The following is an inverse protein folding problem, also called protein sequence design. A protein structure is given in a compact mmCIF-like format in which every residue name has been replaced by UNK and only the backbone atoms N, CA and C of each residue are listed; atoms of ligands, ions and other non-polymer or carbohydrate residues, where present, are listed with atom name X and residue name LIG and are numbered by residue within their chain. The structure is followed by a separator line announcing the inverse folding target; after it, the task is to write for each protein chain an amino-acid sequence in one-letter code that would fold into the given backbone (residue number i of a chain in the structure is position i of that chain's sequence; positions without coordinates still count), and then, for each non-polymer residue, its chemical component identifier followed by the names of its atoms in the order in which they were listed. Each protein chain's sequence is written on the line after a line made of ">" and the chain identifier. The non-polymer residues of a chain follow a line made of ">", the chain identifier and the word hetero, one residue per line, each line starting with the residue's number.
data_IF_126453360422
#
_entry.id   IF_126453360422
#
_cell.length_a   1.000
_cell.length_b   1.000
_cell.length_c   1.000
_cell.angle_alpha   90.00
_cell.angle_beta   90.00
_cell.angle_gamma   90.00
#
_symmetry.space_group_name_H-M   'P 1'
#
loop_
_entity.id
_entity.type
_entity.pdbx_description
1 polymer ?
#
# COMPACT_ATOMS: atom_id res chain seq x y z
N UNK A 1 -13.51 45.58 -13.05
CA UNK A 1 -12.13 44.87 -13.36
C UNK A 1 -12.34 44.05 -14.48
N UNK A 2 -11.49 43.84 -15.50
CA UNK A 2 -11.77 42.84 -16.48
C UNK A 2 -11.58 41.36 -15.68
N UNK A 3 -12.26 40.23 -16.51
CA UNK A 3 -11.78 38.79 -15.10
C UNK A 3 -10.97 38.26 -15.87
N UNK A 4 -9.88 37.97 -15.16
CA UNK A 4 -8.55 37.15 -15.58
C UNK A 4 -9.13 36.21 -16.49
N UNK A 5 -8.64 35.83 -17.67
CA UNK A 5 -8.49 34.65 -18.28
C UNK A 5 -7.33 33.88 -17.78
N UNK A 6 -7.67 32.36 -17.69
CA UNK A 6 -7.04 31.30 -17.46
C UNK A 6 -6.06 31.42 -17.98
N UNK A 7 -4.70 31.75 -16.86
CA UNK A 7 -3.26 31.72 -17.85
C UNK A 7 -2.50 30.39 -18.79
N UNK A 8 -3.66 29.00 -18.42
CA UNK A 8 -3.38 27.60 -19.44
C UNK A 8 -3.93 27.68 -20.36
N UNK A 9 -5.59 27.64 -20.00
CA UNK A 9 -6.31 27.91 -21.17
C UNK A 9 -6.71 28.82 -22.22
N UNK A 10 -6.16 30.07 -21.73
CA UNK A 10 -6.65 31.47 -22.19
C UNK A 10 -8.16 31.66 -23.25
N UNK A 11 -9.06 30.50 -22.19
CA UNK A 11 -10.38 30.40 -23.19
C UNK A 11 -11.56 30.92 -21.82
N UNK A 12 -11.19 30.03 -20.53
CA UNK A 12 -12.17 29.84 -19.71
C UNK A 12 -11.25 30.68 -18.45
N UNK A 13 -12.45 31.50 -17.66
CA UNK A 13 -12.33 32.49 -16.80
C UNK A 13 -11.21 31.99 -15.31
N UNK A 14 -10.50 32.44 -15.34
CA UNK A 14 -9.13 32.02 -14.12
C UNK A 14 -9.84 32.55 -12.73
N UNK A 15 -10.10 31.20 -11.99
CA UNK A 15 -11.10 31.66 -10.83
C UNK A 15 -10.30 31.07 -9.33
N UNK A 16 -9.33 30.62 -9.95
CA UNK A 16 -8.11 30.05 -8.82
C UNK A 16 -6.83 30.11 -8.93
N UNK A 17 -5.95 31.00 -7.86
CA UNK A 17 -4.62 31.47 -7.70
C UNK A 17 -3.74 30.02 -7.78
N UNK A 18 -2.65 29.56 -8.78
CA UNK A 18 -2.10 28.51 -8.63
C UNK A 18 -0.67 29.14 -8.45
N UNK A 19 -0.18 28.55 -7.32
CA UNK A 19 0.90 29.11 -6.59
C UNK A 19 2.24 28.85 -7.91
N UNK A 20 2.12 27.45 -8.30
CA UNK A 20 3.33 27.17 -9.40
C UNK A 20 3.18 28.10 -10.61
N UNK A 21 1.96 28.54 -11.21
CA UNK A 21 2.06 29.31 -12.37
C UNK A 21 1.58 30.85 -12.09
N UNK A 22 2.06 30.70 -10.84
CA UNK A 22 1.93 32.24 -9.91
C UNK A 22 1.08 33.40 -10.62
N UNK A 23 -0.39 32.71 -10.86
CA UNK A 23 -1.26 33.32 -12.02
C UNK A 23 -2.71 32.60 -11.46
N UNK A 24 -3.90 33.14 -12.01
CA UNK A 24 -4.73 32.30 -12.16
C UNK A 24 -5.48 32.00 -13.25
N UNK A 25 -6.24 30.68 -12.75
CA UNK A 25 -6.58 29.29 -13.43
C UNK A 25 -7.49 29.29 -13.33
N UNK A 26 -8.20 28.41 -14.66
CA UNK A 26 -9.47 27.66 -14.13
C UNK A 26 -9.44 26.25 -13.50
N UNK A 27 -10.94 26.18 -12.58
CA UNK A 27 -11.15 25.04 -12.40
C UNK A 27 -10.69 23.42 -13.03
N UNK A 28 -10.86 23.55 -14.56
CA UNK A 28 -10.26 22.72 -15.05
C UNK A 28 -9.68 22.24 -15.60
N UNK A 29 -8.54 23.18 -15.84
CA UNK A 29 -7.00 23.33 -16.07
C UNK A 29 -6.09 22.41 -14.55
N UNK A 30 -7.07 23.88 -13.26
CA UNK A 30 -6.47 23.18 -12.13
C UNK A 30 -6.79 21.90 -12.00
N UNK A 31 -7.89 20.81 -12.29
CA UNK A 31 -7.90 19.72 -12.29
C UNK A 31 -7.11 18.77 -12.51
N UNK A 32 -6.66 18.81 -14.21
CA UNK A 32 -5.83 18.43 -15.18
C UNK A 32 -4.19 18.70 -14.60
N UNK A 33 -3.59 19.70 -13.81
CA UNK A 33 -2.67 19.88 -13.78
C UNK A 33 -2.04 19.52 -12.57
N UNK A 34 -2.96 19.50 -11.65
CA UNK A 34 -3.28 19.20 -9.67
C UNK A 34 -2.27 18.06 -9.35
N UNK A 35 -1.17 18.18 -9.12
CA UNK A 35 -0.55 17.03 -8.48
C UNK A 35 -0.29 17.17 -7.04
N UNK A 36 -0.70 16.64 -5.83
CA UNK A 36 -0.32 16.64 -4.49
C UNK A 36 1.13 16.79 -4.02
N UNK A 37 2.12 15.92 -5.09
CA UNK A 37 3.48 16.09 -4.54
C UNK A 37 4.21 17.18 -5.29
N UNK A 38 3.64 18.11 -6.19
CA UNK A 38 3.98 19.30 -6.72
C UNK A 38 3.08 20.78 -6.06
N UNK A 39 2.11 20.37 -5.67
CA UNK A 39 1.39 21.14 -5.30
C UNK A 39 1.52 21.98 -3.83
N UNK A 40 1.69 22.70 -3.18
CA UNK A 40 1.65 23.30 -1.80
C UNK A 40 0.41 22.93 -0.91
N UNK A 41 1.02 22.33 0.31
CA UNK A 41 0.15 21.20 0.82
C UNK A 41 -0.46 22.53 1.91
N UNK A 42 -0.29 23.84 1.50
CA UNK A 42 -1.65 24.93 2.05
C UNK A 42 -2.53 25.09 1.01
N UNK A 43 -2.69 24.62 -0.35
CA UNK A 43 -3.20 24.65 -1.33
C UNK A 43 -5.02 24.37 -1.01
N UNK A 44 -5.90 25.43 -1.08
CA UNK A 44 -7.22 25.31 -0.29
C UNK A 44 -8.16 24.16 -1.45
N UNK A 45 -7.52 24.36 -2.80
CA UNK A 45 -8.00 23.38 -3.00
C UNK A 45 -7.55 21.66 -3.37
N UNK A 46 -6.54 21.72 -2.69
CA UNK A 46 -6.01 19.81 -3.17
C UNK A 46 -6.35 19.23 -2.00
N UNK A 47 -7.06 19.94 -0.82
CA UNK A 47 -7.85 19.27 0.39
C UNK A 47 -9.77 19.03 -0.59
N UNK A 48 -9.61 19.38 -1.48
CA UNK A 48 -11.12 19.34 -1.81
C UNK A 48 -11.25 17.67 -2.44
N UNK A 49 -10.22 16.43 -2.62
CA UNK A 49 -10.27 15.14 -2.79
C UNK A 49 -10.40 14.39 -1.39
N UNK A 50 -9.81 15.16 -0.06
CA UNK A 50 -10.00 14.59 1.10
C UNK A 50 -11.19 14.47 1.10
N UNK A 51 -12.39 13.27 1.08
CA UNK A 51 -13.19 13.17 2.11
C UNK A 51 -12.25 13.27 4.00
N UNK A 52 -13.01 14.05 4.78
CA UNK A 52 -12.41 13.86 5.90
C UNK A 52 -12.11 12.40 6.39
N UNK A 53 -10.74 12.73 6.59
CA UNK A 53 -9.70 11.66 7.15
C UNK A 53 -10.83 11.39 8.23
N UNK A 54 -11.38 10.47 9.16
CA UNK A 54 -11.55 10.70 10.26
C UNK A 54 -10.01 10.25 10.78
N UNK A 55 -9.46 10.78 11.51
CA UNK A 55 -8.20 10.51 11.99
C UNK A 55 -8.60 10.23 13.59
N UNK A 56 -8.07 9.10 13.67
CA UNK A 56 -8.43 7.83 15.20
C UNK A 56 -8.58 6.82 14.81
N UNK A 57 -8.16 6.04 15.99
CA UNK A 57 -8.50 4.74 16.18
C UNK A 57 -9.84 4.02 15.71
N UNK A 58 -10.62 4.28 14.70
CA UNK A 58 -12.02 3.69 14.31
C UNK A 58 -12.27 2.02 14.85
N UNK A 59 -13.45 1.87 14.82
CA UNK A 59 -13.66 0.34 15.28
C UNK A 59 -13.31 -0.72 14.38
N UNK A 60 -12.88 -1.72 14.64
CA UNK A 60 -12.80 -2.53 13.56
C UNK A 60 -13.74 -3.10 13.30
N UNK A 61 -13.71 -3.01 12.32
CA UNK A 61 -14.98 -4.16 11.17
C UNK A 61 -14.28 -5.29 10.38
N UNK A 62 -13.07 -5.74 9.94
CA UNK A 62 -13.17 -6.45 9.38
C UNK A 62 -11.49 -6.82 9.02
N UNK A 63 -10.47 -7.47 9.59
CA UNK A 63 -9.19 -7.92 8.94
C UNK A 63 -9.28 -9.69 8.27
N UNK A 64 -9.31 -9.66 7.25
CA UNK A 64 -8.75 -10.51 6.31
C UNK A 64 -7.06 -10.73 5.57
N UNK A 65 -7.17 -12.09 5.75
CA UNK A 65 -5.62 -12.45 4.32
C UNK A 65 -5.48 -13.55 4.02
N UNK A 66 -4.95 -13.84 3.12
CA UNK A 66 -4.85 -14.84 2.18
C UNK A 66 -3.91 -15.65 2.82
N UNK A 67 -4.47 -17.07 2.74
CA UNK A 67 -4.08 -18.48 3.81
C UNK A 67 -2.60 -18.66 2.75
N UNK A 68 -2.17 -18.93 1.45
CA UNK A 68 -0.86 -19.44 0.82
C UNK A 68 -0.10 -18.09 1.36
N UNK A 69 1.25 -18.43 1.61
CA UNK A 69 2.36 -17.92 1.96
C UNK A 69 2.99 -17.56 0.70
N UNK A 70 3.82 -16.43 0.85
CA UNK A 70 4.49 -15.52 -0.28
C UNK A 70 3.81 -14.47 -0.74
N UNK A 71 3.01 -13.90 -1.56
CA UNK A 71 2.39 -13.04 -2.07
C UNK A 71 0.67 -13.21 -1.25
N UNK A 72 1.35 -12.30 0.27
CA UNK A 72 -0.02 -12.00 0.90
C UNK A 72 -1.06 -10.61 -0.01
N UNK A 73 -2.75 -11.28 0.50
CA UNK A 73 -3.50 -9.71 0.19
C UNK A 73 -3.93 -9.74 2.14
N UNK A 74 -4.06 -8.67 1.95
CA UNK A 74 -4.51 -7.87 3.03
C UNK A 74 -5.73 -6.92 3.14
N UNK A 75 -6.62 -7.48 3.83
CA UNK A 75 -7.79 -6.55 3.41
C UNK A 75 -7.76 -5.96 5.38
N UNK A 76 -8.32 -4.56 5.87
CA UNK A 76 -8.30 -4.16 6.89
C UNK A 76 -9.75 -2.88 6.18
N UNK A 77 -10.96 -2.90 7.27
CA UNK A 77 -11.53 -2.62 7.40
C UNK A 77 -12.07 -1.94 8.51
N UNK A 78 -12.60 -0.41 8.70
CA UNK A 78 -12.78 0.25 9.83
C UNK A 78 -14.52 1.09 9.37
N UNK A 79 -15.34 1.25 10.91
CA UNK A 79 -16.80 1.59 10.89
C UNK A 79 -16.08 3.14 11.26
N UNK A 80 -16.85 3.68 10.41
CA UNK A 80 -17.20 5.09 10.75
C UNK A 80 -18.38 5.82 11.87
N UNK A 81 -18.35 6.97 12.05
CA UNK A 81 -19.18 7.22 12.92
C UNK A 81 -20.65 7.54 12.13
N UNK A 82 -20.68 7.65 10.68
CA UNK A 82 -21.80 7.28 10.01
C UNK A 82 -22.02 5.82 9.75
N UNK A 83 -21.27 5.03 10.31
CA UNK A 83 -21.91 4.06 10.17
C UNK A 83 -21.76 2.94 9.16
N UNK A 84 -20.74 3.88 7.76
CA UNK A 84 -19.89 3.42 6.79
C UNK A 84 -18.81 2.54 7.06
N UNK A 85 -18.04 2.27 6.06
CA UNK A 85 -16.40 1.58 6.35
C UNK A 85 -15.90 2.44 5.62
N UNK A 86 -14.20 2.25 5.83
CA UNK A 86 -13.30 2.57 5.45
C UNK A 86 -12.70 1.46 5.42
N UNK A 87 -11.85 1.29 4.28
CA UNK A 87 -11.06 -0.46 3.82
C UNK A 87 -9.85 -0.14 3.50
N UNK A 88 -8.49 -0.38 3.13
CA UNK A 88 -7.33 -0.70 2.96
C UNK A 88 -7.42 -2.41 2.12
N UNK A 89 -7.01 -2.85 1.17
CA UNK A 89 -6.77 -3.48 0.38
C UNK A 89 -4.87 -3.39 0.05
N UNK A 90 -4.03 -4.61 0.56
CA UNK A 90 -2.69 -4.62 0.83
C UNK A 90 -1.89 -5.36 0.00
N UNK A 91 -1.24 -5.69 -1.00
CA UNK A 91 -0.65 -6.69 -1.56
C UNK A 91 1.27 -6.97 -1.18
N UNK A 92 1.26 -7.56 -0.73
CA UNK A 92 2.80 -7.71 0.00
C UNK A 92 3.37 -9.34 -0.36
N UNK A 93 4.31 -9.15 -1.30
CA UNK A 93 5.44 -9.95 -1.69
C UNK A 93 6.38 -9.86 -0.55
N UNK A 94 6.27 -11.39 0.11
CA UNK A 94 7.07 -11.33 2.00
C UNK A 94 8.73 -12.08 1.25
N UNK A 95 8.52 -12.56 -0.44
CA UNK A 95 10.06 -13.42 -0.39
C UNK A 95 10.72 -12.61 -1.28
N UNK A 96 10.09 -11.39 -1.80
CA UNK A 96 11.06 -10.63 -2.99
C UNK A 96 10.77 -9.47 -2.67
N UNK A 97 9.58 -8.37 -3.51
CA UNK A 97 9.32 -7.33 -3.73
C UNK A 97 8.74 -6.39 -2.74
N UNK A 98 8.53 -7.30 -1.49
CA UNK A 98 8.27 -6.66 -0.40
C UNK A 98 6.48 -5.56 -0.59
N UNK A 99 6.23 -4.98 -0.53
CA UNK A 99 4.89 -3.99 -0.71
C UNK A 99 4.63 -3.79 -2.41
N UNK A 100 3.54 -4.66 -3.00
CA UNK A 100 3.41 -4.63 -3.93
C UNK A 100 2.42 -3.74 -4.57
N UNK A 101 1.25 -3.50 -3.53
CA UNK A 101 -0.06 -2.64 -4.32
C UNK A 101 -1.02 -2.57 -3.27
N UNK A 102 -1.62 -1.58 -3.36
CA UNK A 102 -2.16 -1.25 -2.43
C UNK A 102 -3.69 -0.47 -3.18
N UNK A 103 -4.66 -0.22 -2.48
CA UNK A 103 -6.04 -0.11 -2.86
C UNK A 103 -7.10 0.24 -1.29
N UNK A 104 -8.37 0.86 -1.76
CA UNK A 104 -8.73 1.22 -0.34
C UNK A 104 -10.52 2.33 -1.09
N UNK A 105 -11.10 2.61 0.29
CA UNK A 105 -12.33 3.35 0.35
C UNK A 105 -12.22 3.88 1.59
N UNK A 106 -12.17 5.07 1.16
CA UNK A 106 -12.88 5.80 2.53
C UNK A 106 -14.50 6.04 3.15
N UNK A 107 -15.28 5.70 2.13
CA UNK A 107 -16.59 5.63 2.66
C UNK A 107 -17.25 4.41 1.21
N UNK A 108 -17.67 3.42 2.25
CA UNK A 108 -18.49 2.33 1.43
C UNK A 108 -19.52 1.56 2.54
N UNK A 109 -20.83 1.48 1.87
CA UNK A 109 -21.74 0.79 2.73
C UNK A 109 -21.24 -0.35 3.03
N UNK A 110 -21.57 -0.59 4.57
CA UNK A 110 -21.62 -2.23 4.65
C UNK A 110 -21.89 -3.73 3.99
N UNK A 111 -23.11 -2.74 3.20
CA UNK A 111 -23.35 -3.74 2.80
C UNK A 111 -23.03 -4.19 0.90
N UNK A 112 -22.14 -2.76 0.66
CA UNK A 112 -21.49 -2.87 -0.46
C UNK A 112 -20.53 -3.75 -0.47
N UNK A 113 -19.81 -3.72 0.91
CA UNK A 113 -18.42 -4.46 1.46
C UNK A 113 -18.31 -5.52 1.56
N UNK A 114 -19.89 -5.99 2.27
CA UNK A 114 -19.96 -7.58 2.47
C UNK A 114 -19.78 -7.94 1.26
N UNK A 115 -20.72 -7.52 -0.06
CA UNK A 115 -20.63 -8.14 -1.48
C UNK A 115 -19.15 -8.21 -2.19
N UNK A 116 -18.56 -7.27 -1.68
CA UNK A 116 -16.86 -7.46 -2.18
C UNK A 116 -16.25 -8.56 -1.46
N UNK A 117 -16.60 -8.27 -0.40
CA UNK A 117 -15.33 -9.69 0.66
C UNK A 117 -16.23 -10.75 0.42
N UNK A 118 -17.80 -11.36 0.03
CA UNK A 118 -18.36 -12.74 -0.50
C UNK A 118 -17.84 -13.05 -2.05
N UNK A 119 -17.13 -11.79 -2.83
CA UNK A 119 -16.39 -12.22 -4.04
C UNK A 119 -15.13 -12.96 -4.13
N UNK A 120 -14.46 -12.46 -2.61
CA UNK A 120 -12.82 -12.70 -2.43
C UNK A 120 -13.04 -14.36 -2.47
N UNK A 121 -11.78 -14.77 -3.37
CA UNK A 121 -11.39 -15.90 -3.14
C UNK A 121 -11.48 -17.05 -1.72
N UNK A 122 -11.55 -18.19 -1.89
CA UNK A 122 -11.64 -19.05 -0.81
C UNK A 122 -10.15 -18.99 0.11
N UNK A 123 -9.16 -18.27 -0.35
CA UNK A 123 -7.89 -18.51 0.06
C UNK A 123 -8.16 -17.21 1.39
N UNK A 124 -9.10 -16.27 1.25
CA UNK A 124 -9.17 -15.34 1.73
C UNK A 124 -9.77 -15.74 3.68
N UNK A 125 -8.82 -15.57 4.52
CA UNK A 125 -9.64 -16.37 6.24
C UNK A 125 -9.30 -15.04 7.13
N UNK A 126 -10.34 -14.71 8.33
CA UNK A 126 -9.76 -14.18 8.75
C UNK A 126 -8.57 -14.05 9.83
N UNK A 127 -8.04 -12.77 9.99
CA UNK A 127 -6.48 -12.54 10.52
C UNK A 127 -6.40 -12.07 11.84
N UNK A 128 -5.47 -11.92 12.33
CA UNK A 128 -4.68 -10.64 13.28
C UNK A 128 -4.26 -9.77 12.87
N UNK A 129 -4.70 -8.37 13.60
CA UNK A 129 -4.47 -7.30 13.00
C UNK A 129 -2.70 -7.18 13.54
N UNK A 130 -2.20 -7.47 14.15
CA UNK A 130 -1.12 -6.61 14.66
C UNK A 130 -0.28 -7.94 13.75
N UNK A 131 -0.47 -9.53 13.70
CA UNK A 131 0.39 -10.22 12.48
C UNK A 131 0.44 -9.28 11.06
N UNK A 132 -0.91 -8.77 10.42
CA UNK A 132 -0.90 -8.41 9.30
C UNK A 132 -0.36 -6.91 9.37
N UNK A 133 -0.03 -5.92 10.54
CA UNK A 133 0.81 -5.02 10.50
C UNK A 133 2.21 -5.12 10.43
N UNK A 134 2.47 -6.49 10.96
CA UNK A 134 4.14 -6.89 10.92
C UNK A 134 4.27 -6.94 9.42
N UNK A 135 3.76 -7.69 8.71
CA UNK A 135 3.66 -8.17 7.23
C UNK A 135 3.74 -7.08 6.52
N UNK A 136 2.70 -5.98 6.53
CA UNK A 136 2.95 -4.66 5.86
C UNK A 136 3.83 -3.84 6.46
N UNK A 137 4.64 -3.97 7.74
CA UNK A 137 5.70 -3.16 8.41
C UNK A 137 6.89 -3.31 7.14
N UNK A 138 7.18 -4.62 7.34
CA UNK A 138 8.04 -5.38 6.72
C UNK A 138 8.66 -5.57 5.23
N UNK A 139 6.80 -5.76 4.17
CA UNK A 139 6.76 -4.91 3.18
C UNK A 139 7.38 -3.86 3.00
N UNK A 140 6.90 -3.07 3.43
CA UNK A 140 7.67 -1.56 3.47
C UNK A 140 8.69 -1.56 3.34
N UNK A 141 9.36 -1.73 4.44
CA UNK A 141 10.87 -1.97 4.97
C UNK A 141 11.82 -2.42 3.35
N UNK A 142 11.48 -3.99 3.04
CA UNK A 142 11.55 -4.90 1.92
C UNK A 142 11.79 -3.73 0.64
N UNK A 143 10.38 -2.90 0.52
CA UNK A 143 10.49 -1.99 -0.96
C UNK A 143 11.40 -0.96 -1.11
N UNK A 144 11.19 -0.33 0.44
CA UNK A 144 12.43 0.81 0.72
C UNK A 144 14.07 0.37 0.73
N UNK A 145 14.22 -0.75 0.99
CA UNK A 145 15.86 -1.36 1.16
C UNK A 145 16.10 -1.33 -0.55
N UNK A 146 14.77 -1.87 -1.55
CA UNK A 146 15.28 -2.15 -2.65
C UNK A 146 15.21 -0.80 -3.08
N UNK A 147 14.97 -0.08 -3.22
CA UNK A 147 14.27 1.56 -3.74
C UNK A 147 13.42 1.40 -4.77
N UNK A 148 12.64 0.43 -4.35
CA UNK A 148 11.07 0.19 -4.87
C UNK A 148 9.95 1.14 -5.05
N UNK A 149 9.26 1.60 -5.82
CA UNK A 149 8.19 2.37 -5.98
C UNK A 149 6.84 1.54 -4.82
N UNK A 150 6.66 2.97 -3.73
CA UNK A 150 6.11 3.05 -2.81
C UNK A 150 4.30 3.29 -3.77
N UNK A 151 3.32 2.63 -3.83
CA UNK A 151 2.20 3.38 -4.00
C UNK A 151 1.50 4.59 -3.03
N UNK A 152 1.04 5.05 -4.24
CA UNK A 152 0.65 6.53 -3.33
C UNK A 152 -0.31 6.46 -2.89
N UNK A 153 -1.53 5.30 -3.24
CA UNK A 153 -2.50 4.55 -2.26
C UNK A 153 -2.34 4.44 -0.87
N UNK A 154 -0.72 3.75 -0.42
CA UNK A 154 -1.01 3.41 0.95
C UNK A 154 -0.96 4.81 1.49
N UNK A 155 -0.14 6.08 0.96
CA UNK A 155 -0.08 7.55 1.42
C UNK A 155 -1.47 7.82 2.45
N UNK A 156 -2.77 7.52 1.12
CA UNK A 156 -4.06 8.45 1.24
C UNK A 156 -4.90 7.10 2.20
N UNK A 157 -4.50 5.67 2.21
CA UNK A 157 -5.19 4.82 3.37
C UNK A 157 -4.55 4.43 4.20
N UNK A 158 -3.35 4.71 4.80
CA UNK A 158 -2.20 3.95 5.66
C UNK A 158 -2.95 4.22 7.27
N UNK A 159 -3.59 5.28 7.70
CA UNK A 159 -4.46 5.61 8.66
C UNK A 159 -5.52 4.48 9.24
N UNK A 160 -5.74 3.84 7.74
CA UNK A 160 -6.71 3.12 8.15
C UNK A 160 -5.91 1.16 8.72
N UNK A 161 -4.78 1.18 8.90
CA UNK A 161 -4.31 0.35 9.46
C UNK A 161 -3.71 0.59 10.60
N UNK A 162 -3.79 2.21 11.45
CA UNK A 162 -3.27 2.34 12.43
C UNK A 162 -1.56 2.60 12.73
N UNK A 163 -1.03 2.81 13.68
CA UNK A 163 0.30 3.52 14.20
C UNK A 163 0.99 2.26 13.83
N UNK A 164 1.79 2.73 12.51
CA UNK A 164 2.64 1.34 11.79
C UNK A 164 4.30 1.55 12.15
N UNK A 165 3.87 2.84 13.17
CA UNK A 165 5.76 3.17 13.99
C UNK A 165 5.40 2.42 15.05
N UNK A 166 4.97 2.26 15.39
CA UNK A 166 4.54 1.05 16.77
C UNK A 166 5.26 -0.20 16.82
N UNK A 167 5.43 -0.39 15.11
CA UNK A 167 5.00 -2.28 15.12
C UNK A 167 6.95 -2.56 14.83
N UNK A 168 7.74 -2.72 15.43
CA UNK A 168 8.85 -2.87 15.46
C UNK A 168 8.98 -4.76 14.52
N UNK A 169 9.81 -4.43 13.38
CA UNK A 169 10.33 -5.52 12.65
C UNK A 169 11.86 -5.83 13.00
N UNK A 170 11.93 -6.87 13.46
CA UNK A 170 13.45 -7.70 13.78
C UNK A 170 14.00 -8.96 13.26
N UNK A 171 15.13 -8.99 13.03
CA UNK A 171 15.43 -10.06 12.37
C UNK A 171 15.95 -9.37 11.41
N UNK A 172 16.13 -10.86 10.23
CA UNK A 172 16.32 -10.76 9.22
C UNK A 172 15.56 -10.06 8.17
N UNK A 173 15.93 -9.20 6.65
CA UNK A 173 14.60 -8.60 6.08
C UNK A 173 13.79 -9.39 5.55
N UNK A 174 13.92 -10.78 4.99
CA UNK A 174 12.72 -11.86 4.41
C UNK A 174 12.85 -13.03 5.41
N UNK A 175 11.98 -13.45 5.58
CA UNK A 175 11.61 -14.27 6.81
C UNK A 175 11.54 -16.14 5.89
N UNK A 176 11.70 -17.13 6.93
CA UNK A 176 11.89 -18.49 6.13
C UNK A 176 10.24 -18.55 5.58
N UNK A 177 10.30 -19.26 4.54
CA UNK A 177 9.19 -19.56 3.63
C UNK A 177 8.45 -20.39 4.68
N UNK A 178 9.36 -21.13 5.02
CA UNK A 178 8.05 -22.58 5.99
C UNK A 178 7.12 -22.25 7.45
N UNK A 179 8.10 -21.68 7.81
CA UNK A 179 7.66 -21.02 9.33
C UNK A 179 7.50 -19.43 9.27
N UNK A 180 7.71 -19.06 8.37
CA UNK A 180 7.04 -18.05 8.38
C UNK A 180 7.65 -16.84 9.54
N UNK A 181 8.41 -16.96 10.13
CA UNK A 181 8.92 -16.52 11.50
C UNK A 181 10.56 -16.41 11.74
N UNK A 182 11.08 -17.62 10.94
CA UNK A 182 12.95 -17.97 11.20
C UNK A 182 13.84 -16.85 10.26
N UNK A 183 14.79 -16.52 11.08
CA UNK A 183 15.79 -15.51 10.00
C UNK A 183 16.54 -15.96 9.12
N UNK A 184 16.62 -15.55 8.60
CA UNK A 184 17.82 -15.84 6.93
C UNK A 184 19.32 -15.36 7.38
N UNK A 185 19.90 -16.18 6.83
CA UNK A 185 21.32 -15.67 6.96
C UNK A 185 21.65 -14.14 5.72
N UNK A 186 22.29 -13.72 6.01
CA UNK A 186 22.81 -12.29 5.29
C UNK A 186 22.85 -12.39 3.72
N UNK A 187 23.96 -13.91 3.63
CA UNK A 187 24.21 -13.85 2.13
C UNK A 187 22.79 -14.65 1.52
N UNK A 188 21.60 -15.31 1.86
CA UNK A 188 20.78 -15.29 1.57
C UNK A 188 20.07 -14.35 1.11
N UNK A 189 20.16 -13.50 2.41
CA UNK A 189 19.01 -11.65 2.00
C UNK A 189 19.92 -11.09 0.92
N UNK A 190 20.96 -10.71 0.58
CA UNK A 190 21.72 -10.53 -0.06
C UNK A 190 21.24 -11.27 -1.52
N UNK A 191 21.28 -12.24 -1.74
CA UNK A 191 21.00 -13.26 -3.05
C UNK A 191 19.48 -12.82 -3.62
N UNK A 192 18.61 -12.75 -2.32
CA UNK A 192 17.24 -12.96 -3.17
C UNK A 192 17.06 -10.92 -3.36
N UNK A 193 17.75 -9.96 -2.79
CA UNK A 193 17.88 -8.49 -3.22
C UNK A 193 18.86 -8.78 -4.64
N UNK A 194 19.53 -9.56 -4.90
CA UNK A 194 20.26 -9.81 -6.10
C UNK A 194 19.45 -9.87 -7.58
N UNK A 195 18.59 -11.19 -7.36
CA UNK A 195 17.44 -11.83 -7.91
C UNK A 195 16.29 -11.40 -8.15
N UNK A 196 16.09 -10.33 -6.90
CA UNK A 196 14.97 -9.37 -7.23
C UNK A 196 15.06 -7.88 -8.13
N UNK A 197 16.45 -7.65 -7.80
CA UNK A 197 16.50 -6.66 -8.68
C UNK A 197 16.85 -6.68 -10.31
N UNK A 198 17.56 -7.97 -10.46
CA UNK A 198 17.63 -8.23 -11.72
C UNK A 198 16.05 -8.59 -12.67
N UNK A 199 15.24 -8.96 -12.23
CA UNK A 199 14.01 -9.26 -12.71
C UNK A 199 13.34 -8.52 -12.68
N UNK A 200 13.14 -7.36 -11.77
CA UNK A 200 12.76 -6.22 -12.08
C UNK A 200 13.66 -5.08 -13.16
N UNK A 201 15.04 -5.47 -12.97
CA UNK A 201 15.90 -4.66 -14.35
C UNK A 201 15.18 -4.98 -15.43
N UNK A 202 14.86 -6.79 -15.89
CA UNK A 202 14.10 -7.83 -16.91
C UNK A 202 12.52 -7.48 -17.11
N UNK A 203 11.74 -6.64 -16.15
CA UNK A 203 10.54 -6.53 -16.48
C UNK A 203 9.89 -7.26 -16.20
N UNK A 204 9.84 -8.71 -15.36
CA UNK A 204 9.43 -9.84 -15.43
C UNK A 204 8.98 -10.19 -14.68
N UNK A 205 8.91 -9.27 -13.49
CA UNK A 205 8.00 -9.44 -11.91
C UNK A 205 6.66 -9.41 -12.21
N UNK A 206 6.14 -10.34 -11.38
CA UNK A 206 4.57 -10.72 -11.37
C UNK A 206 3.98 -11.29 -13.01
N UNK A 207 5.27 -11.74 -13.82
CA UNK A 207 5.07 -12.59 -15.04
C UNK A 207 5.30 -14.27 -15.16
N UNK A 208 5.29 -15.01 -16.10
CA UNK A 208 5.51 -16.41 -15.77
C UNK A 208 7.08 -16.31 -16.12
N UNK A 209 7.82 -15.15 -16.82
CA UNK A 209 9.25 -15.08 -16.40
C UNK A 209 9.87 -15.10 -15.02
N UNK A 210 9.16 -14.35 -13.93
CA UNK A 210 9.61 -14.09 -13.15
C UNK A 210 10.44 -15.58 -12.15
N UNK A 211 11.96 -14.94 -11.54
CA UNK A 211 12.48 -16.62 -10.83
C UNK A 211 11.92 -16.19 -9.60
N UNK A 212 11.19 -17.81 -9.60
CA UNK A 212 10.55 -18.31 -8.05
C UNK A 212 11.62 -18.94 -7.44
N UNK A 213 12.04 -17.95 -6.29
CA UNK A 213 12.78 -18.04 -5.31
C UNK A 213 12.00 -18.50 -3.59
N UNK A 214 12.68 -19.30 -3.14
CA UNK A 214 12.44 -19.52 -1.50
C UNK A 214 13.30 -20.04 -0.87
N UNK A 215 12.97 -19.03 0.07
CA UNK A 215 14.44 -19.73 1.25
C UNK A 215 13.92 -20.28 2.70
N UNK A 216 14.28 -20.89 3.42
CA UNK A 216 14.45 -22.03 4.39
C UNK A 216 15.55 -21.30 5.64
N UNK A 217 15.02 -21.40 6.97
CA UNK A 217 16.07 -21.41 7.91
C UNK A 217 16.41 -22.60 8.67
N UNK A 218 17.30 -22.57 9.32
CA UNK A 218 18.39 -23.52 9.38
C UNK A 218 17.61 -24.68 10.30
N UNK A 219 16.58 -24.17 10.88
CA UNK A 219 15.58 -24.99 11.77
C UNK A 219 14.65 -25.86 11.18
N UNK A 220 14.03 -25.26 9.67
CA UNK A 220 13.41 -25.45 9.22
C UNK A 220 13.94 -27.00 8.16
N UNK A 221 15.19 -26.87 7.69
CA UNK A 221 16.39 -27.68 6.81
C UNK A 221 16.37 -28.59 7.55
N UNK A 222 16.83 -28.26 8.92
CA UNK A 222 17.12 -30.05 9.73
C UNK A 222 15.92 -30.83 10.05
N UNK A 223 15.11 -30.19 10.19
CA UNK A 223 13.57 -30.87 10.23
C UNK A 223 13.22 -31.92 9.07
N UNK A 224 13.09 -31.26 7.50
CA UNK A 224 13.37 -31.78 6.39
C UNK A 224 14.09 -33.05 6.23
N UNK A 225 15.33 -32.84 6.59
CA UNK A 225 16.45 -33.84 6.77
C UNK A 225 16.15 -35.29 7.48
N UNK A 226 15.39 -35.06 8.57
CA UNK A 226 14.84 -35.99 9.70
C UNK A 226 13.80 -37.05 9.10
N UNK A 227 12.91 -36.48 7.96
CA UNK A 227 11.76 -37.15 7.25
C UNK A 227 12.33 -38.02 6.34
#
# INVERSE_FOLDING_TARGET
>A
MKANKCVICNVRKGKRFCVKENEFICSRCCGLIRDPQLCPNDCPYLSSLTEKEEVGELPLYKVLMTTPKGSRSIVIAREKENGNLQFISVLVDEWKMGLKDCFGSHDISKKEFNKLVARLPSSYADADLNECKEIIKRGILIAETLDLRIPRELREFKHILGDLDKVEVTGSLYKCFECGKGDLSEDVVEQIKEVTLQDIAAGVCGSEGETMLYSVCDKCREEEEEE
#
